data_IF_571092083156
#
_entry.id   IF_571092083156
#
_cell.length_a   1.000
_cell.length_b   1.000
_cell.length_c   1.000
_cell.angle_alpha   90.00
_cell.angle_beta   90.00
_cell.angle_gamma   90.00
#
_symmetry.space_group_name_H-M   'P 1'
#
loop_
_entity.id
_entity.type
_entity.pdbx_description
1 polymer ?
#
# COMPACT_ATOMS: atom_id res chain seq x y z
N UNK A 1 37.93 22.16 -6.63
CA UNK A 1 37.29 22.60 -5.92
C UNK A 1 36.07 21.81 -5.97
N UNK A 2 35.19 21.10 -4.86
CA UNK A 2 34.26 20.32 -4.86
C UNK A 2 33.32 21.38 -5.10
N UNK A 3 32.60 21.32 -6.31
CA UNK A 3 31.35 21.69 -6.40
C UNK A 3 30.34 20.94 -5.33
N UNK A 4 29.40 21.88 -4.07
CA UNK A 4 28.99 20.77 -3.42
C UNK A 4 27.86 20.24 -3.97
N UNK A 5 27.89 18.44 -3.85
CA UNK A 5 26.76 18.41 -5.04
C UNK A 5 25.56 17.68 -4.62
N UNK A 6 24.86 18.97 -3.80
CA UNK A 6 23.94 18.83 -3.00
C UNK A 6 23.41 20.12 -2.37
N UNK A 7 21.89 20.07 -3.04
CA UNK A 7 21.42 21.49 -1.78
C UNK A 7 20.95 20.78 -0.32
N UNK A 8 20.69 21.79 0.73
CA UNK A 8 20.80 21.26 1.96
C UNK A 8 19.86 22.62 2.35
N UNK A 9 18.53 22.14 3.17
CA UNK A 9 18.01 22.99 3.51
C UNK A 9 18.19 22.64 5.32
N UNK A 10 18.08 23.67 5.93
CA UNK A 10 18.18 23.80 7.38
C UNK A 10 17.20 24.89 8.32
N UNK A 11 16.96 23.79 9.25
CA UNK A 11 16.28 25.34 10.33
C UNK A 11 16.73 25.34 11.78
N UNK A 12 16.08 25.91 12.78
CA UNK A 12 16.79 25.57 14.31
C UNK A 12 17.23 24.18 14.66
N UNK A 13 16.49 23.44 14.26
CA UNK A 13 17.13 22.24 14.55
C UNK A 13 17.97 21.09 13.91
N UNK A 14 18.32 22.01 13.27
CA UNK A 14 19.55 21.34 11.96
C UNK A 14 18.86 20.79 10.73
N UNK A 15 19.43 19.67 10.30
CA UNK A 15 19.24 19.27 8.65
C UNK A 15 17.81 19.04 8.96
N UNK A 16 17.19 19.83 7.58
CA UNK A 16 15.77 18.97 7.59
C UNK A 16 15.70 18.59 6.08
N UNK A 17 16.33 18.70 5.08
CA UNK A 17 16.05 18.11 3.81
C UNK A 17 17.34 18.32 3.02
N UNK A 18 17.99 17.68 2.41
CA UNK A 18 18.57 16.94 1.52
C UNK A 18 18.22 16.40 0.18
N UNK A 19 18.93 17.43 -0.74
CA UNK A 19 17.97 16.81 -2.24
C UNK A 19 19.91 16.88 -3.05
N UNK A 20 19.79 15.85 -4.01
CA UNK A 20 20.78 16.05 -5.01
C UNK A 20 20.81 16.91 -5.71
N UNK A 21 22.01 17.74 -5.74
CA UNK A 21 22.27 18.69 -7.44
C UNK A 21 21.50 18.33 -8.70
N UNK A 22 20.65 18.91 -9.48
CA UNK A 22 20.37 18.92 -10.97
C UNK A 22 20.16 19.78 -11.40
N UNK A 23 20.43 19.00 -13.00
CA UNK A 23 20.42 20.58 -14.25
C UNK A 23 18.88 20.29 -14.62
N UNK A 24 18.23 21.47 -14.81
CA UNK A 24 17.31 21.65 -15.63
C UNK A 24 17.81 22.51 -17.25
N UNK A 25 17.84 21.71 -18.21
CA UNK A 25 17.98 21.68 -19.55
C UNK A 25 16.96 22.33 -20.47
N UNK A 26 17.03 22.98 -21.38
CA UNK A 26 15.65 23.54 -22.55
C UNK A 26 16.10 23.85 -23.43
N UNK A 27 16.14 23.55 -24.56
CA UNK A 27 16.23 24.45 -25.42
C UNK A 27 15.69 25.79 -25.81
N UNK A 28 16.86 27.08 -26.55
CA UNK A 28 16.30 27.86 -26.55
C UNK A 28 15.26 28.50 -27.59
N UNK A 29 14.92 27.59 -28.60
CA UNK A 29 13.84 27.49 -29.50
C UNK A 29 12.65 26.89 -28.99
N UNK A 30 12.90 26.21 -27.73
CA UNK A 30 11.46 25.72 -27.04
C UNK A 30 10.67 27.14 -26.30
N UNK A 31 8.93 27.05 -26.35
CA UNK A 31 8.71 27.81 -25.59
C UNK A 31 9.05 28.05 -24.19
N UNK A 32 8.60 28.53 -23.50
CA UNK A 32 9.30 29.00 -22.15
C UNK A 32 9.05 28.28 -21.30
N UNK A 33 7.34 27.45 -21.63
CA UNK A 33 6.67 26.69 -20.45
C UNK A 33 7.26 25.15 -20.91
N UNK A 34 7.81 24.89 -21.76
CA UNK A 34 7.82 23.42 -22.08
C UNK A 34 9.10 23.22 -21.32
N UNK A 35 8.55 21.73 -20.87
CA UNK A 35 9.09 21.02 -19.52
C UNK A 35 10.67 20.52 -20.35
N UNK A 36 11.49 21.30 -19.11
CA UNK A 36 12.92 21.12 -19.28
C UNK A 36 13.53 19.68 -18.96
N UNK A 37 14.13 19.29 -19.61
CA UNK A 37 14.92 17.72 -19.29
C UNK A 37 16.09 18.20 -18.35
N UNK A 38 15.40 17.03 -17.12
CA UNK A 38 15.91 17.21 -15.79
C UNK A 38 17.44 16.13 -16.10
N UNK A 39 18.48 16.52 -15.45
CA UNK A 39 19.52 15.16 -15.62
C UNK A 39 20.38 15.49 -13.98
N UNK A 40 21.28 14.38 -13.42
CA UNK A 40 21.63 14.55 -12.73
C UNK A 40 23.26 14.82 -13.08
N UNK A 41 23.77 15.19 -12.00
CA UNK A 41 25.56 15.26 -12.35
C UNK A 41 26.20 14.48 -13.66
N UNK A 42 25.97 13.52 -13.47
CA UNK A 42 26.71 12.41 -14.23
C UNK A 42 26.26 12.60 -15.74
N UNK A 43 24.79 12.41 -15.60
CA UNK A 43 24.16 12.67 -17.31
C UNK A 43 24.62 13.90 -17.92
N UNK A 44 24.04 15.12 -16.92
CA UNK A 44 24.68 16.73 -17.38
C UNK A 44 26.01 16.54 -18.06
N UNK A 45 27.15 16.29 -17.35
CA UNK A 45 28.34 16.38 -17.83
C UNK A 45 28.22 15.36 -18.90
N UNK A 46 27.94 14.34 -19.33
CA UNK A 46 27.59 13.83 -20.59
C UNK A 46 26.56 14.11 -21.70
N UNK A 47 25.69 14.91 -21.29
CA UNK A 47 25.10 15.74 -21.99
C UNK A 47 25.57 16.86 -22.70
N UNK A 48 26.23 17.69 -21.62
CA UNK A 48 26.83 18.98 -21.68
C UNK A 48 28.03 18.74 -23.61
N UNK A 49 28.91 17.48 -22.73
CA UNK A 49 29.65 17.02 -23.38
C UNK A 49 29.38 16.66 -25.29
N UNK A 50 28.23 16.02 -25.68
CA UNK A 50 27.93 15.18 -26.71
C UNK A 50 27.06 16.32 -27.33
N UNK A 51 26.58 17.67 -26.37
CA UNK A 51 25.99 18.97 -27.36
C UNK A 51 27.04 19.60 -27.51
N UNK A 52 28.36 19.71 -26.96
CA UNK A 52 29.42 20.77 -27.46
C UNK A 52 29.87 19.76 -28.77
N UNK A 53 30.42 18.41 -28.55
CA UNK A 53 30.61 18.10 -29.94
C UNK A 53 29.85 18.30 -30.85
N UNK A 54 28.58 17.90 -30.92
CA UNK A 54 27.57 18.70 -31.63
C UNK A 54 27.62 19.84 -32.53
N UNK A 55 27.97 20.83 -31.61
CA UNK A 55 27.93 22.31 -31.54
C UNK A 55 26.41 22.84 -31.35
N UNK A 56 25.66 21.89 -31.37
CA UNK A 56 24.58 22.04 -30.94
C UNK A 56 24.22 23.28 -29.34
N UNK A 57 25.43 23.15 -28.32
CA UNK A 57 25.21 23.68 -26.86
C UNK A 57 25.04 25.15 -27.11
N UNK A 58 25.19 25.83 -27.89
CA UNK A 58 24.46 27.45 -27.72
C UNK A 58 23.25 27.19 -27.93
N UNK A 59 22.35 26.58 -28.35
CA UNK A 59 21.07 26.26 -28.66
C UNK A 59 20.23 25.89 -27.49
N UNK A 60 20.95 25.37 -25.93
CA UNK A 60 20.41 25.11 -24.74
C UNK A 60 21.12 25.95 -23.54
N UNK A 61 19.63 26.49 -23.35
CA UNK A 61 20.07 26.79 -21.71
C UNK A 61 19.66 26.19 -20.36
N UNK A 62 20.40 25.74 -19.05
CA UNK A 62 20.89 25.00 -18.53
C UNK A 62 21.08 25.50 -17.23
N UNK A 63 20.11 25.43 -16.20
CA UNK A 63 20.06 25.85 -14.66
C UNK A 63 19.73 24.73 -13.75
N UNK A 64 20.60 24.92 -12.93
CA UNK A 64 20.84 24.16 -11.64
C UNK A 64 20.05 24.42 -11.10
N UNK A 65 19.35 23.05 -10.23
CA UNK A 65 18.11 22.57 -8.91
C UNK A 65 18.26 21.87 -8.55
N UNK A 66 17.10 21.88 -7.24
CA UNK A 66 16.71 20.85 -6.44
C UNK A 66 16.39 19.37 -7.44
N UNK A 67 17.42 18.31 -7.29
CA UNK A 67 16.95 17.32 -7.67
C UNK A 67 16.42 16.43 -6.70
N UNK A 68 16.30 14.82 -6.70
CA UNK A 68 15.41 13.96 -6.04
C UNK A 68 16.26 14.14 -4.38
N UNK A 69 15.13 13.57 -3.01
CA UNK A 69 15.38 13.98 -2.00
C UNK A 69 16.45 12.36 -1.59
N UNK A 70 17.54 13.15 -1.29
CA UNK A 70 18.59 11.92 -0.46
C UNK A 70 18.21 12.17 1.20
N UNK A 71 17.61 12.84 1.84
CA UNK A 71 17.54 12.85 3.10
C UNK A 71 16.50 13.82 3.15
N UNK A 72 14.84 13.31 4.44
CA UNK A 72 14.69 14.32 5.05
C UNK A 72 14.25 13.65 6.52
N UNK A 73 14.65 14.57 7.39
CA UNK A 73 14.50 14.45 8.86
C UNK A 73 12.92 13.93 9.30
N UNK A 74 11.62 14.15 8.70
CA UNK A 74 10.88 14.10 8.35
C UNK A 74 10.49 12.39 8.42
N UNK A 75 11.36 12.24 7.14
CA UNK A 75 11.15 10.52 6.74
C UNK A 75 12.00 9.82 8.12
N UNK A 76 13.15 10.36 8.36
CA UNK A 76 14.13 10.09 9.52
C UNK A 76 12.81 9.68 11.07
N UNK A 77 12.39 10.49 11.55
CA UNK A 77 11.30 10.74 12.15
C UNK A 77 10.46 9.49 12.01
N UNK A 78 9.92 9.90 11.04
CA UNK A 78 8.56 8.23 10.89
C UNK A 78 9.56 6.86 10.89
N UNK A 79 11.00 6.53 10.41
CA UNK A 79 11.42 5.43 10.76
C UNK A 79 11.53 5.19 11.73
N UNK A 80 11.96 5.65 12.64
CA UNK A 80 12.08 5.99 14.26
C UNK A 80 10.64 5.44 14.81
N UNK A 81 9.67 5.99 14.55
CA UNK A 81 8.23 5.46 15.03
C UNK A 81 7.76 4.36 14.57
N UNK A 82 7.98 4.06 13.33
CA UNK A 82 7.31 2.80 12.82
C UNK A 82 8.53 1.74 13.86
N UNK A 83 9.86 1.73 13.84
CA UNK A 83 10.31 0.62 14.88
C UNK A 83 10.26 0.97 16.14
N UNK A 84 9.63 1.76 17.32
CA UNK A 84 9.15 1.93 18.11
C UNK A 84 7.52 1.72 18.59
N UNK A 85 7.29 1.85 17.01
CA UNK A 85 5.55 1.28 16.87
C UNK A 85 5.23 0.17 18.32
N UNK A 86 4.22 0.20 19.01
CA UNK A 86 3.38 -0.93 20.06
C UNK A 86 2.82 -1.82 18.92
N UNK A 87 2.71 -1.35 18.16
CA UNK A 87 1.57 -1.86 16.63
C UNK A 87 2.55 -2.43 15.86
N UNK A 88 3.74 -2.57 15.87
CA UNK A 88 4.80 -3.02 14.89
C UNK A 88 4.77 -4.73 14.88
N UNK A 89 4.26 -5.29 13.40
CA UNK A 89 4.16 -6.55 13.18
C UNK A 89 5.46 -7.15 13.31
N UNK A 90 5.23 -8.53 13.82
CA UNK A 90 6.04 -9.46 13.95
C UNK A 90 7.12 -9.76 13.51
N UNK A 91 6.97 -9.84 11.81
CA UNK A 91 7.66 -10.13 10.51
C UNK A 91 8.08 -8.93 10.15
N UNK A 92 8.30 -7.64 10.42
CA UNK A 92 8.57 -6.48 9.73
C UNK A 92 10.13 -6.40 10.01
N UNK A 93 10.43 -6.19 9.58
CA UNK A 93 12.48 -5.32 9.67
C UNK A 93 12.36 -4.63 10.17
N UNK A 94 13.69 -4.20 10.76
CA UNK A 94 14.03 -3.02 11.52
C UNK A 94 14.09 -1.99 10.16
N UNK A 95 13.81 -0.92 10.61
CA UNK A 95 13.71 -0.11 9.62
C UNK A 95 15.01 1.04 9.87
N UNK A 96 15.78 1.25 8.92
CA UNK A 96 17.01 1.83 8.78
C UNK A 96 16.54 3.70 9.22
N UNK A 97 16.83 4.32 10.03
CA UNK A 97 17.08 5.68 10.22
C UNK A 97 17.11 6.73 9.34
N UNK A 98 17.55 6.14 8.00
CA UNK A 98 18.82 7.11 7.41
C UNK A 98 17.73 8.41 6.74
N UNK A 99 16.64 8.44 7.18
CA UNK A 99 15.90 10.05 6.38
C UNK A 99 15.62 9.57 5.01
N UNK A 100 16.04 8.44 4.25
CA UNK A 100 15.94 8.34 2.54
C UNK A 100 14.67 6.76 2.41
N UNK A 101 13.54 7.01 1.87
CA UNK A 101 13.32 5.80 1.27
C UNK A 101 14.08 4.62 1.14
N UNK A 102 13.53 3.43 2.15
CA UNK A 102 14.22 2.40 1.65
C UNK A 102 13.17 0.96 1.52
N UNK A 103 13.64 -0.26 1.11
CA UNK A 103 13.31 -1.33 1.15
C UNK A 103 12.34 -1.97 2.43
N UNK A 104 12.79 -1.21 3.37
CA UNK A 104 12.70 -1.94 4.82
C UNK A 104 11.39 -0.91 5.40
N UNK A 105 11.16 0.57 4.93
CA UNK A 105 9.79 0.97 4.95
C UNK A 105 8.85 0.22 3.87
N UNK A 106 8.65 -0.29 3.06
CA UNK A 106 7.88 -0.59 2.45
C UNK A 106 7.88 -2.64 2.71
N UNK A 107 8.55 -2.94 3.31
CA UNK A 107 8.32 -4.09 3.42
C UNK A 107 7.38 -4.17 5.02
N UNK A 108 7.91 -3.40 5.96
CA UNK A 108 7.38 -3.06 7.12
C UNK A 108 5.83 -2.77 6.48
N UNK A 109 5.29 -2.08 5.87
CA UNK A 109 3.81 -2.12 4.91
C UNK A 109 3.18 -2.97 4.54
N UNK A 110 3.97 -4.03 3.69
CA UNK A 110 3.93 -5.04 3.38
C UNK A 110 3.35 -6.12 4.65
N UNK A 111 4.20 -6.37 5.39
CA UNK A 111 3.92 -7.01 6.54
C UNK A 111 2.66 -6.64 7.46
N UNK A 112 2.38 -5.42 7.99
CA UNK A 112 1.20 -4.84 8.41
C UNK A 112 0.07 -5.06 7.66
N UNK A 113 -0.29 -4.64 6.20
CA UNK A 113 -0.72 -5.32 5.66
C UNK A 113 -1.41 -6.90 5.40
N UNK A 114 -0.57 -7.44 5.45
CA UNK A 114 -0.65 -9.06 5.23
C UNK A 114 -1.51 -9.54 6.60
N UNK A 115 -0.86 -9.31 7.82
CA UNK A 115 -1.48 -9.65 9.42
C UNK A 115 -3.11 -8.70 9.00
N UNK A 116 -3.29 -8.28 8.61
CA UNK A 116 -4.38 -7.44 8.41
C UNK A 116 -5.58 -7.90 7.55
N UNK A 117 -5.22 -8.91 6.45
CA UNK A 117 -5.91 -9.54 5.57
C UNK A 117 -6.18 -10.56 6.14
N UNK A 118 -5.00 -10.95 7.20
CA UNK A 118 -5.14 -12.81 8.15
C UNK A 118 -6.35 -12.52 8.79
N UNK A 119 -5.99 -10.94 9.98
CA UNK A 119 -7.33 -10.64 10.58
C UNK A 119 -8.45 -10.50 9.98
N UNK A 120 -8.93 -9.67 8.59
CA UNK A 120 -10.26 -9.27 7.94
C UNK A 120 -10.73 -11.24 7.60
N UNK A 121 -9.80 -11.78 7.23
CA UNK A 121 -10.25 -13.47 6.73
C UNK A 121 -11.10 -14.44 8.14
N UNK A 122 -9.76 -13.65 8.99
CA UNK A 122 -10.37 -14.61 10.43
C UNK A 122 -11.86 -13.88 10.82
N UNK A 123 -12.13 -13.21 11.03
CA UNK A 123 -13.21 -11.94 11.51
C UNK A 123 -14.52 -12.68 10.47
N UNK A 124 -14.40 -12.21 9.23
CA UNK A 124 -15.41 -12.64 8.32
C UNK A 124 -16.00 -14.54 8.48
N UNK A 125 -14.70 -15.46 8.96
CA UNK A 125 -15.07 -16.71 8.92
C UNK A 125 -16.01 -16.62 10.21
N UNK A 126 -15.27 -15.92 11.24
CA UNK A 126 -16.26 -16.18 12.26
C UNK A 126 -17.10 -15.68 12.37
N UNK A 127 -18.06 -14.43 11.62
CA UNK A 127 -19.08 -13.51 11.35
C UNK A 127 -20.04 -14.63 10.75
N UNK A 128 -19.55 -14.56 9.54
CA UNK A 128 -20.57 -15.92 9.13
C UNK A 128 -20.74 -17.57 9.55
N UNK A 129 -19.92 -18.05 10.07
CA UNK A 129 -20.16 -19.23 11.26
C UNK A 129 -21.12 -18.98 12.59
N UNK A 130 -21.04 -17.53 13.03
CA UNK A 130 -22.10 -16.58 13.99
C UNK A 130 -23.51 -16.33 13.29
N UNK A 131 -23.56 -16.18 12.12
CA UNK A 131 -24.78 -16.02 11.45
C UNK A 131 -25.19 -17.06 10.37
N UNK A 132 -24.99 -18.35 10.30
CA UNK A 132 -25.28 -19.47 9.87
C UNK A 132 -25.75 -20.41 11.39
N UNK A 133 -24.90 -20.41 12.98
CA UNK A 133 -25.56 -20.34 14.12
C UNK A 133 -26.68 -19.55 14.48
N UNK A 134 -26.72 -18.59 14.23
CA UNK A 134 -28.59 -17.92 14.72
C UNK A 134 -29.19 -18.50 13.64
N UNK A 135 -29.21 -18.38 12.42
CA UNK A 135 -30.82 -18.64 11.26
C UNK A 135 -30.79 -19.97 11.85
N UNK A 136 -29.60 -21.04 12.42
CA UNK A 136 -29.88 -22.41 12.47
C UNK A 136 -30.66 -22.82 14.42
N UNK A 137 -30.41 -21.86 14.84
CA UNK A 137 -30.64 -21.44 16.30
C UNK A 137 -30.05 -22.16 17.30
N UNK A 138 -28.80 -21.87 16.87
CA UNK A 138 -27.07 -22.95 17.40
C UNK A 138 -26.35 -21.48 18.32
N UNK A 139 -27.01 -20.26 18.31
CA UNK A 139 -26.70 -19.35 19.37
C UNK A 139 -25.48 -19.52 20.24
N UNK A 140 -26.04 -20.73 21.10
CA UNK A 140 -24.99 -21.02 22.03
C UNK A 140 -23.61 -21.77 22.15
N UNK A 141 -23.29 -21.68 20.77
CA UNK A 141 -21.81 -22.37 19.61
C UNK A 141 -21.09 -21.36 19.55
N UNK A 142 -21.55 -19.79 20.10
CA UNK A 142 -20.92 -19.03 20.07
C UNK A 142 -19.21 -18.49 20.41
N UNK A 143 -19.36 -19.18 22.18
CA UNK A 143 -17.65 -18.96 22.53
C UNK A 143 -16.82 -20.31 21.19
N UNK A 144 -17.25 -21.52 21.16
CA UNK A 144 -16.90 -22.28 20.27
C UNK A 144 -16.24 -22.22 18.58
N UNK A 145 -17.27 -21.21 18.14
CA UNK A 145 -17.17 -20.35 16.88
C UNK A 145 -15.60 -19.74 17.01
N UNK A 146 -15.70 -18.33 18.19
CA UNK A 146 -14.24 -18.23 18.25
C UNK A 146 -13.01 -18.93 18.55
N UNK A 147 -12.86 -19.97 19.37
CA UNK A 147 -12.00 -20.97 19.54
C UNK A 147 -11.34 -21.47 18.10
N UNK A 148 -12.85 -22.06 17.54
CA UNK A 148 -11.93 -22.52 15.92
C UNK A 148 -13.24 -22.46 15.08
N UNK A 149 -13.06 -21.19 14.53
CA UNK A 149 -14.17 -20.65 13.52
C UNK A 149 -13.83 -21.73 12.24
N UNK A 150 -13.02 -22.32 12.11
CA UNK A 150 -13.06 -22.95 10.33
C UNK A 150 -13.50 -24.06 10.52
N UNK A 151 -13.25 -24.99 11.60
CA UNK A 151 -14.54 -25.96 11.69
C UNK A 151 -15.45 -26.03 12.25
N UNK A 152 -15.86 -25.37 12.69
CA UNK A 152 -17.68 -24.78 13.48
C UNK A 152 -18.02 -24.59 11.87
N UNK A 153 -17.36 -23.68 10.84
CA UNK A 153 -17.41 -23.08 9.62
C UNK A 153 -18.02 -24.49 8.93
N UNK A 154 -17.32 -25.55 8.95
CA UNK A 154 -17.77 -26.52 8.23
C UNK A 154 -19.17 -27.14 8.15
N UNK A 155 -19.25 -27.40 9.83
CA UNK A 155 -20.13 -27.95 10.49
C UNK A 155 -21.37 -27.30 9.64
N UNK A 156 -21.30 -25.94 10.48
CA UNK A 156 -22.75 -25.32 10.35
C UNK A 156 -23.01 -25.06 8.65
N UNK A 157 -21.92 -25.01 8.37
CA UNK A 157 -22.39 -25.03 6.26
C UNK A 157 -22.78 -26.37 6.03
N UNK A 158 -22.27 -27.50 6.95
CA UNK A 158 -23.36 -28.92 6.36
C UNK A 158 -24.86 -28.48 6.68
N UNK A 159 -25.20 -28.19 7.93
CA UNK A 159 -26.51 -27.95 8.83
C UNK A 159 -27.45 -27.06 7.67
N UNK A 160 -26.98 -25.70 7.53
CA UNK A 160 -27.28 -24.75 7.10
C UNK A 160 -27.60 -25.21 5.41
N UNK A 161 -27.21 -25.99 4.61
CA UNK A 161 -27.42 -26.33 3.32
C UNK A 161 -28.64 -27.56 3.41
N UNK A 162 -28.73 -28.34 4.38
CA UNK A 162 -29.89 -29.00 4.87
C UNK A 162 -31.04 -28.46 5.03
N UNK A 163 -30.80 -27.15 5.67
CA UNK A 163 -32.14 -26.13 6.02
C UNK A 163 -33.07 -25.83 5.15
N UNK A 164 -34.07 -26.11 4.39
CA UNK A 164 -34.88 -25.51 3.50
C UNK A 164 -35.60 -24.04 4.13
N UNK A 165 -35.29 -22.96 3.29
CA UNK A 165 -36.29 -22.02 3.60
C UNK A 165 -37.10 -21.59 3.03
N UNK A 166 -37.25 -21.95 1.48
CA UNK A 166 -37.69 -21.53 0.51
C UNK A 166 -38.56 -20.32 0.56
N UNK A 167 -38.50 -19.09 0.91
CA UNK A 167 -38.44 -18.40 1.36
C UNK A 167 -38.06 -16.63 0.37
N UNK A 168 -38.62 -15.87 -0.16
CA UNK A 168 -38.11 -14.51 -0.87
C UNK A 168 -37.59 -13.61 0.39
N UNK A 169 -35.97 -13.07 0.25
CA UNK A 169 -35.74 -12.51 0.78
C UNK A 169 -35.13 -10.77 0.24
N UNK A 170 -35.49 -9.86 1.02
CA UNK A 170 -35.67 -8.38 0.22
C UNK A 170 -34.30 -7.97 -0.01
N UNK A 171 -33.29 -8.16 1.26
CA UNK A 171 -32.08 -7.63 1.10
C UNK A 171 -31.58 -8.38 -0.19
N UNK A 172 -31.45 -9.89 -0.53
CA UNK A 172 -31.15 -10.69 -1.43
C UNK A 172 -32.03 -10.66 -2.81
N UNK A 173 -32.95 -10.02 -2.95
CA UNK A 173 -33.92 -9.65 -4.01
C UNK A 173 -34.38 -10.64 -4.44
N UNK A 174 -34.08 -11.97 -3.98
CA UNK A 174 -34.82 -13.75 -4.79
C UNK A 174 -35.05 -14.67 -3.68
N UNK A 175 -35.57 -15.61 -4.16
CA UNK A 175 -36.49 -16.62 -3.01
C UNK A 175 -34.65 -17.28 -2.43
N UNK A 176 -34.41 -17.43 -1.38
CA UNK A 176 -33.07 -17.94 -0.87
C UNK A 176 -34.01 -19.73 -0.48
N UNK A 177 -33.10 -20.81 -1.20
CA UNK A 177 -33.80 -21.59 -1.03
C UNK A 177 -32.96 -22.70 0.15
N UNK A 178 -32.21 -21.98 0.82
CA UNK A 178 -31.45 -22.86 1.80
C UNK A 178 -30.50 -21.51 2.93
N UNK A 179 -30.96 -22.00 4.13
CA UNK A 179 -29.81 -20.78 5.53
C UNK A 179 -28.82 -20.42 5.10
N UNK A 180 -27.97 -21.34 4.15
CA UNK A 180 -26.26 -21.10 4.10
C UNK A 180 -26.64 -20.23 2.31
N UNK A 181 -28.08 -20.43 1.63
CA UNK A 181 -27.68 -19.32 0.50
C UNK A 181 -28.07 -17.55 1.07
N UNK A 182 -29.10 -17.47 2.58
CA UNK A 182 -29.71 -16.70 2.81
C UNK A 182 -28.35 -15.61 3.31
N UNK A 183 -27.32 -16.23 4.18
CA UNK A 183 -26.14 -16.22 4.18
C UNK A 183 -25.39 -15.39 4.02
N UNK A 184 -25.01 -16.34 2.66
CA UNK A 184 -24.14 -16.03 1.67
C UNK A 184 -24.36 -14.75 1.03
N UNK A 185 -25.65 -15.01 0.45
CA UNK A 185 -26.35 -13.40 -0.26
C UNK A 185 -25.82 -12.32 0.43
N UNK A 186 -26.15 -12.47 1.96
CA UNK A 186 -26.67 -10.85 2.70
C UNK A 186 -24.61 -10.81 3.17
N UNK A 187 -23.93 -10.79 3.05
CA UNK A 187 -22.44 -11.02 3.02
C UNK A 187 -21.66 -11.26 1.86
N UNK A 188 -21.95 -11.36 0.53
CA UNK A 188 -21.98 -11.38 -0.69
C UNK A 188 -20.58 -10.15 -1.25
N UNK A 189 -21.67 -8.63 -0.80
CA UNK A 189 -20.43 -7.70 -0.71
C UNK A 189 -18.97 -8.18 -0.12
N UNK A 190 -19.03 -8.14 1.41
CA UNK A 190 -17.66 -8.64 2.19
C UNK A 190 -17.04 -9.75 1.34
N UNK A 191 -17.54 -10.93 1.01
CA UNK A 191 -16.87 -11.66 0.34
C UNK A 191 -16.03 -11.29 -0.80
N UNK A 192 -17.04 -10.27 -1.86
CA UNK A 192 -16.46 -9.73 -2.55
C UNK A 192 -15.22 -9.09 -2.57
N UNK A 193 -15.39 -8.05 -1.68
CA UNK A 193 -14.10 -7.25 -1.35
C UNK A 193 -12.99 -7.93 -1.12
N UNK A 194 -12.87 -9.25 0.02
CA UNK A 194 -12.09 -10.12 0.67
C UNK A 194 -11.17 -10.82 -0.40
N UNK A 195 -11.87 -11.49 -1.44
CA UNK A 195 -11.32 -11.94 -2.79
C UNK A 195 -10.66 -11.38 -3.45
N UNK A 196 -11.21 -9.61 -3.49
CA UNK A 196 -10.37 -8.75 -3.82
C UNK A 196 -9.15 -8.19 -3.56
N UNK A 197 -9.02 -8.34 -2.26
CA UNK A 197 -7.43 -8.24 -1.53
C UNK A 197 -6.69 -9.40 -1.70
N UNK A 198 -7.40 -10.38 -1.31
CA UNK A 198 -6.75 -12.16 -1.92
C UNK A 198 -6.46 -11.99 -3.37
N UNK A 199 -6.43 -11.29 -4.48
CA UNK A 199 -6.05 -11.68 -5.54
C UNK A 199 -4.96 -10.61 -5.65
N UNK A 200 -5.33 -9.26 -5.23
CA UNK A 200 -4.25 -7.22 -5.46
C UNK A 200 -2.86 -8.14 -4.49
N UNK A 201 -3.01 -8.70 -3.01
CA UNK A 201 -2.09 -8.39 -2.17
C UNK A 201 -0.70 -9.51 -3.09
N UNK A 202 -0.78 -10.07 -3.59
CA UNK A 202 0.21 -11.07 -4.37
C UNK A 202 1.34 -10.01 -5.27
N UNK A 203 0.30 -9.18 -5.71
CA UNK A 203 0.50 -8.11 -7.25
C UNK A 203 1.23 -6.93 -6.03
N UNK A 204 1.21 -6.77 -5.18
CA UNK A 204 1.58 -5.51 -4.14
C UNK A 204 2.89 -6.02 -3.60
N UNK A 205 2.70 -7.40 -3.02
CA UNK A 205 3.97 -8.20 -2.66
C UNK A 205 5.10 -8.20 -3.52
N UNK A 206 4.69 -8.60 -5.09
CA UNK A 206 5.51 -8.48 -5.51
C UNK A 206 6.35 -7.32 -6.55
N UNK A 207 5.45 -6.14 -5.94
CA UNK A 207 6.05 -4.78 -6.38
C UNK A 207 7.14 -4.53 -5.14
N UNK A 208 6.67 -4.84 -3.86
CA UNK A 208 7.95 -4.72 -3.38
C UNK A 208 9.09 -5.39 -2.64
N UNK A 209 8.96 -6.58 -2.97
CA UNK A 209 10.03 -7.66 -3.22
C UNK A 209 10.57 -6.56 -4.81
N UNK A 210 10.24 -6.60 -5.48
CA UNK A 210 11.26 -5.42 -6.54
C UNK A 210 12.28 -4.76 -6.25
N UNK A 211 11.85 -4.29 -4.93
CA UNK A 211 12.82 -3.30 -4.87
C UNK A 211 13.96 -3.51 -3.85
N UNK A 212 13.46 -5.02 -3.25
CA UNK A 212 14.63 -5.25 -2.70
C UNK A 212 16.27 -5.34 -2.49
N UNK A 213 16.89 -4.70 -1.93
CA UNK A 213 18.63 -4.10 -1.75
C UNK A 213 18.57 -3.34 -2.84
N UNK A 214 17.98 -2.66 -3.10
CA UNK A 214 18.03 -0.98 -3.19
C UNK A 214 18.67 0.23 -2.25
N UNK A 215 19.34 0.69 -2.57
CA UNK A 215 19.92 1.92 -1.48
C UNK A 215 19.10 2.94 -1.04
N UNK A 216 18.43 3.08 -2.05
CA UNK A 216 17.10 4.37 -2.38
C UNK A 216 16.22 3.80 -3.09
N UNK A 217 14.83 4.54 -2.79
CA UNK A 217 13.83 4.34 -3.65
C UNK A 217 13.59 5.37 -3.80
N UNK A 218 13.08 5.86 -5.22
CA UNK A 218 12.35 7.16 -5.67
C UNK A 218 11.39 7.21 -5.28
N UNK A 219 10.72 8.41 -5.16
CA UNK A 219 8.97 8.95 -4.70
C UNK A 219 8.10 8.29 -5.61
N UNK A 220 8.26 8.68 -7.05
CA UNK A 220 6.93 7.74 -7.64
C UNK A 220 6.77 6.43 -7.31
N UNK A 221 8.06 5.77 -7.60
CA UNK A 221 7.84 4.51 -6.95
C UNK A 221 7.01 4.15 -5.65
N UNK A 222 7.55 4.84 -5.10
CA UNK A 222 6.70 5.01 -3.36
C UNK A 222 5.41 5.17 -3.29
N UNK A 223 5.15 6.30 -4.20
CA UNK A 223 3.65 6.72 -4.10
C UNK A 223 3.02 5.85 -4.99
N UNK A 224 3.42 4.85 -6.16
CA UNK A 224 2.54 4.15 -6.92
C UNK A 224 2.57 2.63 -6.00
N UNK A 225 3.33 2.10 -4.78
CA UNK A 225 3.18 1.53 -4.09
C UNK A 225 2.00 1.71 -2.77
N UNK A 226 2.76 2.71 -2.41
CA UNK A 226 1.12 3.13 -1.21
C UNK A 226 -0.18 3.69 -1.77
N UNK A 227 -0.17 3.87 -3.39
CA UNK A 227 -1.46 4.05 -3.98
C UNK A 227 -1.78 2.52 -3.91
N UNK A 228 -1.54 1.12 -4.16
CA UNK A 228 -1.78 -0.23 -3.77
C UNK A 228 -1.97 -0.50 -2.59
N UNK A 229 -1.09 -0.29 -1.75
CA UNK A 229 -1.81 -0.58 -0.18
C UNK A 229 -2.95 0.56 0.47
N UNK A 230 -3.20 1.32 -0.36
CA UNK A 230 -4.56 2.22 0.02
C UNK A 230 -5.95 1.71 -0.37
N UNK A 231 -5.73 1.13 -1.67
CA UNK A 231 -6.53 0.40 -2.55
C UNK A 231 -7.27 -1.05 -1.59
N UNK A 232 -5.61 -1.66 -1.07
CA UNK A 232 -6.10 -2.51 -0.68
C UNK A 232 -6.89 -2.95 0.78
N UNK A 233 -6.07 -1.27 1.76
CA UNK A 233 -6.85 -1.10 2.93
C UNK A 233 -8.19 -0.73 2.39
N UNK A 234 -8.48 -0.01 1.23
CA UNK A 234 -10.54 -0.11 1.03
C UNK A 234 -10.75 -1.11 0.69
N UNK A 235 -10.87 -1.76 0.71
CA UNK A 235 -10.89 -3.19 0.24
C UNK A 235 -11.12 -4.15 1.28
N UNK A 236 -9.90 -3.96 2.58
CA UNK A 236 -10.33 -4.03 3.54
C UNK A 236 -11.22 -3.47 4.70
N UNK A 237 -11.40 -2.59 4.38
CA UNK A 237 -12.47 -1.76 5.21
C UNK A 237 -13.96 -2.88 5.30
N UNK A 238 -13.94 -2.30 3.27
CA UNK A 238 -15.33 -3.27 3.00
C UNK A 238 -15.56 -4.63 3.47
N UNK A 239 -14.31 -5.06 3.55
CA UNK A 239 -14.69 -6.85 4.11
C UNK A 239 -14.76 -6.97 5.51
N UNK A 240 -14.12 -5.88 6.11
CA UNK A 240 -15.25 -5.77 7.74
C UNK A 240 -16.28 -4.74 7.87
N UNK A 241 -17.01 -4.45 6.85
CA UNK A 241 -18.10 -3.68 7.52
C UNK A 241 -18.09 -2.55 7.91
N UNK A 242 -16.92 -2.06 7.40
CA UNK A 242 -16.56 -0.61 8.32
C UNK A 242 -17.42 0.46 6.55
N UNK A 243 -18.30 0.97 6.85
CA UNK A 243 -18.94 1.87 6.04
C UNK A 243 -17.67 3.28 6.13
N UNK A 244 -17.15 3.36 4.86
CA UNK A 244 -16.55 5.10 4.82
C UNK A 244 -17.55 5.95 4.99
N UNK A 245 -17.18 6.73 6.33
CA UNK A 245 -18.46 7.22 6.78
C UNK A 245 -18.49 8.74 6.10
N UNK A 246 -19.95 8.87 5.69
CA UNK A 246 -19.99 10.08 4.24
C UNK A 246 -20.24 11.62 4.72
#
# INVERSE_FOLDING_TARGET
MEVGDNFVFMDEEGLVIKVEMSWSCRRTDWARTSTPKVLDPRQFERFKTEKKDSGDWVNWVCDVGAGPVIFSRDLQRAQRDMNASPLRPDCAPQVPETGRNNWEMLEYDRCLLTEQVAMAQREFTVEFALRLADVLGESQLEGLIRQDPGARLIELTAKAKAKKLGLYDNACDRVVPTAYDLIECRMADRKAALARVQKFLPLHHGRVEGQRGRDGIEQPIMDGIAADAASLRKDLRAALGESEER
#
